data_IF_002477669919
#
_entry.id   IF_002477669919
#
_cell.length_a   1.000
_cell.length_b   1.000
_cell.length_c   1.000
_cell.angle_alpha   90.00
_cell.angle_beta   90.00
_cell.angle_gamma   90.00
#
_symmetry.space_group_name_H-M   'P 1'
#
loop_
_entity.id
_entity.type
_entity.pdbx_description
1 polymer ?
#
# COMPACT_ATOMS: atom_id res chain seq x y z
N UNK A 1 0.64 -11.30 0.62
CA UNK A 1 1.02 -10.54 1.01
C UNK A 1 2.30 -10.04 1.68
N UNK A 2 2.68 -9.18 1.55
CA UNK A 2 4.17 -8.68 2.39
C UNK A 2 4.31 -7.31 3.54
N UNK A 3 4.43 -7.02 4.45
CA UNK A 3 4.51 -5.79 5.34
C UNK A 3 5.72 -5.30 4.61
N UNK A 4 5.63 -3.51 4.40
CA UNK A 4 6.60 -3.03 4.07
C UNK A 4 6.48 -1.40 4.47
N UNK A 5 5.31 -0.83 5.10
CA UNK A 5 5.54 0.37 6.06
C UNK A 5 6.32 0.58 7.18
N UNK A 6 6.47 -0.46 8.05
CA UNK A 6 6.88 -1.11 9.21
C UNK A 6 8.60 -0.76 8.79
N UNK A 7 9.02 -1.63 7.81
CA UNK A 7 10.40 -1.42 6.97
C UNK A 7 10.52 -1.79 5.79
N UNK A 8 10.42 -0.87 4.90
CA UNK A 8 10.64 -1.02 3.37
C UNK A 8 11.84 -1.95 2.75
N UNK A 9 11.19 -2.74 2.16
CA UNK A 9 11.18 -3.67 1.38
C UNK A 9 12.21 -3.29 -0.05
N UNK A 10 13.58 -3.97 -0.35
CA UNK A 10 13.71 -3.81 -2.30
C UNK A 10 12.76 -4.42 -2.73
N UNK A 11 12.26 -3.51 -3.75
CA UNK A 11 10.56 -3.81 -4.69
C UNK A 11 11.44 -4.92 -5.62
N UNK A 12 12.55 -4.95 -6.02
CA UNK A 12 13.31 -5.43 -7.01
C UNK A 12 12.85 -7.40 -6.53
N UNK A 13 12.31 -7.75 -5.27
CA UNK A 13 11.80 -8.90 -4.41
C UNK A 13 10.41 -9.17 -5.33
N UNK A 14 9.40 -8.13 -5.75
CA UNK A 14 8.47 -8.27 -6.72
C UNK A 14 8.51 -8.67 -7.88
N UNK A 15 9.77 -8.69 -8.37
CA UNK A 15 10.05 -9.49 -9.82
C UNK A 15 9.79 -11.24 -9.60
N UNK A 16 10.17 -11.17 -8.58
CA UNK A 16 10.47 -12.90 -8.11
C UNK A 16 8.66 -13.68 -8.44
N UNK A 17 7.75 -12.52 -8.02
CA UNK A 17 6.34 -12.97 -8.11
C UNK A 17 5.83 -12.87 -9.73
N UNK A 18 5.95 -13.77 -10.83
CA UNK A 18 6.31 -13.21 -11.71
C UNK A 18 4.34 -13.66 -12.00
N UNK A 19 3.36 -14.67 -11.93
CA UNK A 19 2.18 -14.75 -11.57
C UNK A 19 1.21 -14.44 -10.86
N UNK A 20 1.82 -14.18 -9.51
CA UNK A 20 0.93 -13.69 -8.06
C UNK A 20 0.43 -12.33 -8.24
N UNK A 21 -0.58 -11.72 -7.67
CA UNK A 21 -1.49 -11.06 -7.37
C UNK A 21 -0.75 -11.21 -5.87
N UNK A 22 -0.13 -9.54 -5.65
CA UNK A 22 0.96 -9.05 -4.93
C UNK A 22 0.22 -8.16 -3.74
N UNK A 23 0.31 -8.16 -2.00
CA UNK A 23 -0.60 -7.49 -1.46
C UNK A 23 0.70 -6.96 -1.11
N UNK A 24 0.33 -5.38 -1.15
CA UNK A 24 1.88 -4.55 -0.25
C UNK A 24 1.42 -3.75 0.66
N UNK A 25 1.35 -4.21 1.84
CA UNK A 25 1.36 -3.01 3.04
C UNK A 25 2.11 -1.48 3.13
N UNK A 26 1.39 -0.70 2.94
CA UNK A 26 1.98 0.57 2.80
C UNK A 26 1.92 1.64 3.58
N UNK A 27 1.16 0.79 4.81
CA UNK A 27 0.14 2.15 6.04
C UNK A 27 0.90 1.43 6.89
N UNK A 28 1.41 1.40 8.13
CA UNK A 28 1.69 1.40 9.62
C UNK A 28 0.69 0.87 10.48
N UNK A 29 0.82 -0.17 11.31
CA UNK A 29 -0.28 -0.11 12.23
C UNK A 29 0.13 -0.14 13.48
N UNK A 30 1.36 -0.53 13.71
CA UNK A 30 1.93 -0.76 14.60
C UNK A 30 2.50 1.02 15.31
N UNK A 31 2.08 2.14 14.86
CA UNK A 31 2.32 3.71 15.20
C UNK A 31 1.01 4.42 15.13
N UNK A 32 1.26 5.92 15.35
CA UNK A 32 0.03 6.86 15.47
C UNK A 32 -0.06 7.80 14.58
N UNK A 33 1.11 7.48 14.13
CA UNK A 33 1.41 8.42 12.13
C UNK A 33 0.54 7.95 11.60
N UNK A 34 -0.21 9.44 10.84
CA UNK A 34 -0.95 8.94 9.51
C UNK A 34 -0.40 9.42 8.06
N UNK A 35 0.46 8.36 7.59
CA UNK A 35 1.30 7.93 6.39
C UNK A 35 0.17 9.39 5.42
N UNK A 36 0.74 9.88 4.81
CA UNK A 36 0.24 10.76 4.14
C UNK A 36 -0.32 10.55 2.55
N UNK A 37 -1.06 10.83 1.82
CA UNK A 37 -1.77 10.34 0.16
C UNK A 37 -0.56 10.13 -0.52
N UNK A 38 0.43 11.26 -0.58
CA UNK A 38 1.54 11.43 -1.51
C UNK A 38 2.80 10.37 -0.94
N UNK A 39 2.97 9.96 0.54
CA UNK A 39 4.28 8.94 0.61
C UNK A 39 3.70 7.74 0.24
N UNK A 40 2.41 7.38 0.41
CA UNK A 40 1.92 6.08 -0.07
C UNK A 40 1.62 6.28 -1.39
N UNK A 41 1.24 6.71 -2.15
CA UNK A 41 1.09 7.52 -3.25
C UNK A 41 2.86 6.89 -4.15
N UNK A 42 3.52 7.56 -3.67
CA UNK A 42 5.04 7.35 -3.91
C UNK A 42 5.69 6.11 -4.41
N UNK A 43 5.58 5.23 -2.82
CA UNK A 43 5.41 3.72 -2.62
C UNK A 43 5.18 3.24 -3.41
N UNK A 44 4.04 3.33 -3.86
CA UNK A 44 3.20 2.69 -5.18
C UNK A 44 3.35 2.10 -6.21
N UNK A 45 3.52 4.02 -6.52
CA UNK A 45 4.62 4.27 -7.79
C UNK A 45 5.99 3.37 -8.24
N UNK A 46 6.52 3.43 -6.92
CA UNK A 46 7.80 2.72 -7.15
C UNK A 46 7.77 1.72 -7.40
N UNK A 47 6.68 0.53 -6.59
CA UNK A 47 6.15 -0.91 -6.52
C UNK A 47 5.45 -1.28 -8.44
N UNK A 48 5.14 -0.52 -8.62
CA UNK A 48 4.69 -0.31 -10.16
C UNK A 48 5.49 -0.57 -10.83
N UNK A 49 6.80 0.18 -10.67
CA UNK A 49 8.08 -0.36 -11.69
C UNK A 49 8.55 -1.63 -11.59
N UNK A 50 8.28 -2.65 -10.86
CA UNK A 50 8.49 -3.97 -10.29
C UNK A 50 7.38 -4.88 -10.74
N UNK A 51 6.51 -4.33 -11.08
CA UNK A 51 5.16 -5.28 -11.01
C UNK A 51 3.93 -4.75 -11.84
N UNK A 52 3.35 -5.54 -12.66
CA UNK A 52 2.42 -5.41 -13.42
C UNK A 52 1.05 -4.78 -12.73
N UNK A 53 0.42 -3.37 -12.91
CA UNK A 53 -0.88 -2.46 -12.46
C UNK A 53 -1.78 -3.71 -11.97
N UNK A 54 -2.34 -4.30 -12.45
CA UNK A 54 -3.47 -5.81 -12.41
C UNK A 54 -3.27 -6.51 -10.80
N UNK A 55 -1.69 -6.07 -10.86
CA UNK A 55 -1.09 -7.43 -10.16
C UNK A 55 -1.21 -7.34 -8.65
N UNK A 56 -1.17 -5.64 -8.88
CA UNK A 56 -0.60 -4.85 -7.18
C UNK A 56 -1.98 -4.60 -6.24
N UNK A 57 -2.29 -4.84 -4.85
CA UNK A 57 -3.09 -4.58 -4.60
C UNK A 57 -2.46 -3.91 -2.82
N UNK A 58 -2.90 -2.82 -2.91
CA UNK A 58 -2.54 -1.66 -1.81
C UNK A 58 -3.51 -2.26 -0.59
N UNK A 59 -2.68 -2.69 0.91
CA UNK A 59 -3.31 -2.16 1.96
C UNK A 59 -2.53 -1.91 3.25
N UNK A 60 -2.65 -2.01 4.41
CA UNK A 60 -2.27 -1.50 5.42
C UNK A 60 -1.29 -3.14 5.60
N UNK A 61 0.09 -2.85 6.78
CA UNK A 61 0.86 -3.72 6.81
C UNK A 61 0.36 -5.39 6.74
N UNK A 62 -0.62 -5.14 8.38
CA UNK A 62 -1.89 -6.28 9.13
C UNK A 62 -2.96 -5.97 9.38
N UNK A 63 -3.56 -6.37 9.95
CA UNK A 63 -5.15 -6.34 10.90
C UNK A 63 -5.01 -4.37 11.62
N UNK A 64 -5.80 -3.92 11.42
CA UNK A 64 -6.00 -2.61 11.95
C UNK A 64 -6.52 -2.82 13.30
N UNK A 65 -6.57 -4.04 14.01
CA UNK A 65 -7.41 -4.35 15.72
C UNK A 65 -6.46 -3.51 16.74
N UNK A 66 -4.93 -3.09 16.64
CA UNK A 66 -4.41 -2.27 17.97
C UNK A 66 -4.84 -0.90 16.70
N UNK A 67 -5.04 -0.73 16.73
CA UNK A 67 -5.02 0.86 16.16
C UNK A 67 -7.13 1.34 16.82
N UNK A 68 -6.78 2.42 17.20
CA UNK A 68 -8.57 3.20 17.42
C UNK A 68 -9.45 3.54 16.28
N UNK A 69 -10.57 3.32 16.16
CA UNK A 69 -11.52 3.62 14.90
C UNK A 69 -11.31 4.57 13.49
N UNK A 70 -10.63 5.75 15.11
CA UNK A 70 -10.91 7.45 13.87
C UNK A 70 -9.52 6.78 13.17
N UNK A 71 -8.45 6.67 13.57
CA UNK A 71 -7.70 6.71 13.44
C UNK A 71 -6.97 5.95 12.30
N UNK A 72 -7.34 4.48 12.42
CA UNK A 72 -7.97 3.28 11.41
C UNK A 72 -8.56 4.10 10.09
N UNK A 73 -9.69 4.67 10.48
CA UNK A 73 -10.48 5.25 8.78
C UNK A 73 -9.22 6.59 8.45
N UNK A 74 -8.71 7.11 9.27
CA UNK A 74 -7.86 8.51 8.46
C UNK A 74 -6.59 7.81 7.57
N UNK A 75 -6.10 6.81 8.03
CA UNK A 75 -4.95 5.71 7.27
C UNK A 75 -5.48 4.89 6.33
N UNK A 76 -6.93 4.77 6.29
CA UNK A 76 -7.38 3.78 5.25
C UNK A 76 -8.24 4.78 3.94
N UNK A 77 -8.15 5.84 4.97
CA UNK A 77 -8.35 7.21 3.69
C UNK A 77 -7.93 7.62 2.93
N UNK A 78 -6.60 7.73 3.32
CA UNK A 78 -5.46 8.41 2.69
C UNK A 78 -4.54 7.14 1.97
N UNK A 79 -4.84 6.26 2.20
CA UNK A 79 -4.43 4.63 1.21
C UNK A 79 -5.55 4.59 0.26
N UNK A 80 -6.74 4.58 -0.11
CA UNK A 80 -7.86 4.54 -0.88
C UNK A 80 -7.44 5.96 -1.79
N UNK A 81 -6.73 7.27 -1.22
CA UNK A 81 -6.45 8.45 -2.31
C UNK A 81 -5.63 8.00 -3.06
N UNK A 82 -4.98 7.76 -2.67
CA UNK A 82 -3.39 7.29 -2.86
C UNK A 82 -3.16 6.10 -4.05
N UNK A 83 -4.31 4.76 -3.82
CA UNK A 83 -4.31 3.58 -5.23
C UNK A 83 -5.00 4.33 -6.32
N UNK A 84 -6.20 5.34 -5.75
CA UNK A 84 -6.89 5.81 -7.04
C UNK A 84 -5.68 7.39 -7.39
N UNK A 85 -5.17 7.45 -6.97
CA UNK A 85 -4.35 8.67 -7.67
C UNK A 85 -2.70 7.87 -8.70
N UNK A 86 -2.60 6.54 -8.18
CA UNK A 86 -1.43 6.11 -9.01
C UNK A 86 -2.69 5.26 -10.40
N UNK A 87 -3.58 4.51 -9.58
CA UNK A 87 -4.46 3.37 -10.61
C UNK A 87 -5.05 4.31 -11.85
N UNK A 88 -4.58 5.20 -12.06
CA UNK A 88 -5.65 6.14 -13.23
C UNK A 88 -6.45 4.90 -14.31
N UNK A 89 -7.65 5.31 -14.00
CA UNK A 89 -8.76 5.54 -14.94
C UNK A 89 -8.84 3.61 -15.05
N UNK A 90 -9.54 2.79 -14.18
CA UNK A 90 -10.15 1.95 -14.09
C UNK A 90 -11.75 2.49 -14.98
N UNK A 91 -12.84 1.74 -15.32
CA UNK A 91 -14.30 2.68 -15.71
C UNK A 91 -14.71 2.76 -14.54
N UNK A 92 -15.90 3.88 -14.79
CA UNK A 92 -16.90 4.59 -13.70
C UNK A 92 -18.02 2.75 -13.68
#
# INVERSE_FOLDING_TARGET
SIEDAHRPNDLSLLERFARTTLILGTVAIANSRVETTDEIAGRLGDALGHIDAHRLIAAPDCGLALLGRDLAWRKLANLCRAARAVGGSGPA
#
